data_IF_371981822072
#
_entry.id   IF_371981822072
#
_cell.length_a   1.000
_cell.length_b   1.000
_cell.length_c   1.000
_cell.angle_alpha   90.00
_cell.angle_beta   90.00
_cell.angle_gamma   90.00
#
_symmetry.space_group_name_H-M   'P 1'
#
loop_
_entity.id
_entity.type
_entity.pdbx_description
1 polymer ?
#
# COMPACT_ATOMS: atom_id res chain seq x y z
N UNK A 1 -7.98 -9.66 0.18
CA UNK A 1 -6.09 -9.22 0.32
C UNK A 1 -5.79 -9.70 2.00
N UNK A 2 -5.17 -10.59 2.96
CA UNK A 2 -4.71 -10.50 4.09
C UNK A 2 -3.46 -10.06 4.46
N UNK A 3 -3.81 -9.08 5.89
CA UNK A 3 -2.04 -8.58 6.36
C UNK A 3 -2.09 -9.38 7.45
N UNK A 4 -0.99 -9.49 7.75
CA UNK A 4 -0.44 -10.74 8.68
C UNK A 4 -0.75 -9.52 10.75
N UNK A 5 -0.99 -10.55 11.39
CA UNK A 5 -0.93 -10.34 12.93
C UNK A 5 0.07 -10.08 13.60
N UNK A 6 0.97 -11.61 13.16
CA UNK A 6 1.93 -11.90 14.05
C UNK A 6 3.57 -11.50 13.53
N UNK A 7 3.78 -11.59 12.11
CA UNK A 7 4.96 -10.65 11.61
C UNK A 7 5.01 -9.05 11.86
N UNK A 8 3.93 -8.67 12.16
CA UNK A 8 3.31 -7.58 12.16
C UNK A 8 3.25 -7.13 10.70
N UNK A 9 2.66 -5.71 10.53
CA UNK A 9 3.10 -4.91 8.95
C UNK A 9 3.24 -5.51 7.68
N UNK A 10 4.34 -6.00 8.01
CA UNK A 10 5.53 -5.72 6.98
C UNK A 10 6.45 -7.11 7.84
N UNK A 11 6.49 -7.52 8.25
CA UNK A 11 7.68 -8.43 8.78
C UNK A 11 8.64 -8.24 9.65
N UNK A 12 8.25 -6.47 10.33
CA UNK A 12 9.33 -6.24 11.26
C UNK A 12 9.72 -7.67 11.90
N UNK A 13 9.03 -7.88 12.41
CA UNK A 13 9.63 -8.98 13.46
C UNK A 13 10.27 -10.11 13.40
N UNK A 14 10.88 -10.38 11.77
CA UNK A 14 12.08 -10.82 11.23
C UNK A 14 12.95 -10.23 11.23
N UNK A 15 12.99 -8.92 10.43
CA UNK A 15 14.09 -7.64 10.14
C UNK A 15 14.25 -7.72 11.85
N UNK A 16 14.23 -7.86 12.89
CA UNK A 16 14.40 -7.57 14.05
C UNK A 16 15.08 -8.87 14.74
N UNK A 17 15.30 -9.97 13.76
CA UNK A 17 15.64 -10.90 14.13
C UNK A 17 17.13 -11.59 14.16
N UNK A 18 17.78 -11.86 15.70
CA UNK A 18 19.36 -12.15 15.68
C UNK A 18 20.35 -12.92 14.96
N UNK A 19 19.18 -13.71 13.67
CA UNK A 19 19.78 -14.67 13.17
C UNK A 19 18.89 -14.53 11.21
N UNK A 20 19.61 -13.53 10.44
CA UNK A 20 18.77 -13.58 9.53
C UNK A 20 18.53 -14.51 8.75
N UNK A 21 19.53 -15.58 8.71
CA UNK A 21 19.38 -17.06 7.88
C UNK A 21 17.52 -17.72 8.43
N UNK A 22 18.08 -17.78 9.48
CA UNK A 22 16.52 -18.38 10.25
C UNK A 22 15.49 -17.22 9.83
N UNK A 23 15.55 -16.16 10.27
CA UNK A 23 14.89 -15.14 9.25
C UNK A 23 14.25 -15.51 8.20
N UNK A 24 15.36 -15.72 7.17
CA UNK A 24 14.72 -16.09 6.02
C UNK A 24 13.88 -16.86 5.26
N UNK A 25 14.47 -18.01 6.34
CA UNK A 25 13.77 -19.81 6.41
C UNK A 25 12.18 -19.24 7.03
N UNK A 26 12.27 -18.58 8.32
CA UNK A 26 11.11 -17.69 8.52
C UNK A 26 9.79 -17.39 7.48
N UNK A 27 10.33 -16.59 6.97
CA UNK A 27 9.28 -15.92 6.00
C UNK A 27 9.24 -16.14 4.77
N UNK A 28 9.93 -17.47 4.15
CA UNK A 28 9.73 -18.13 3.11
C UNK A 28 9.10 -19.53 3.57
N UNK A 29 8.51 -20.31 4.82
CA UNK A 29 7.47 -21.51 5.68
C UNK A 29 6.19 -20.09 5.50
N UNK A 30 6.38 -18.57 5.91
CA UNK A 30 5.07 -18.29 6.43
C UNK A 30 4.37 -18.15 4.74
N UNK A 31 5.34 -18.03 3.96
CA UNK A 31 4.48 -17.35 2.56
C UNK A 31 4.32 -18.58 2.07
N UNK A 32 5.21 -19.77 2.07
CA UNK A 32 4.40 -20.96 1.56
C UNK A 32 3.07 -21.56 2.21
N UNK A 33 3.25 -21.41 3.30
CA UNK A 33 1.12 -21.45 4.37
C UNK A 33 1.01 -20.58 4.22
N UNK A 34 0.86 -19.43 3.53
CA UNK A 34 0.07 -18.01 2.99
C UNK A 34 -0.23 -18.84 2.05
N UNK A 35 -0.05 -18.99 0.71
CA UNK A 35 0.02 -19.49 -0.59
C UNK A 35 -0.71 -20.76 -0.54
N UNK A 36 -0.52 -22.03 0.32
CA UNK A 36 -0.54 -22.92 0.08
C UNK A 36 -1.44 -23.74 0.39
N UNK A 37 -2.01 -23.22 2.40
CA UNK A 37 -2.67 -23.74 3.24
C UNK A 37 -3.34 -22.96 3.54
N UNK A 38 -3.69 -22.03 3.03
CA UNK A 38 -4.66 -20.51 3.46
C UNK A 38 -5.26 -20.33 2.49
N UNK A 39 -4.68 -19.44 1.46
CA UNK A 39 -5.14 -19.25 0.01
C UNK A 39 -6.28 -19.93 -1.04
N UNK A 40 -4.72 -21.25 -1.04
CA UNK A 40 -5.34 -22.33 -2.37
C UNK A 40 -6.72 -22.83 -2.15
N UNK A 41 -6.85 -23.68 -0.45
CA UNK A 41 -8.12 -24.34 -0.16
C UNK A 41 -9.08 -23.37 -0.73
N UNK A 42 -9.49 -22.03 -0.45
CA UNK A 42 -10.31 -20.98 -0.58
C UNK A 42 -11.20 -20.78 -1.84
N UNK A 43 -10.21 -21.24 -2.63
CA UNK A 43 -10.73 -21.53 -4.48
C UNK A 43 -10.87 -19.71 -4.65
N UNK A 44 -10.07 -19.08 -4.30
CA UNK A 44 -9.70 -17.95 -4.65
C UNK A 44 -10.37 -16.74 -4.07
N UNK A 45 -10.98 -17.36 -3.20
CA UNK A 45 -11.42 -16.17 -1.90
C UNK A 45 -10.42 -15.54 -1.58
N UNK A 46 -9.66 -15.87 -0.38
CA UNK A 46 -8.51 -15.64 0.00
C UNK A 46 -7.80 -15.28 -1.10
N UNK A 47 -6.70 -14.01 -1.03
CA UNK A 47 -5.70 -13.41 -1.53
C UNK A 47 -4.99 -13.29 -1.28
N UNK A 48 -3.78 -13.93 -1.71
CA UNK A 48 -2.18 -14.41 -0.69
C UNK A 48 -1.52 -12.13 -0.50
N UNK A 49 -0.98 -12.29 0.60
CA UNK A 49 -0.26 -11.00 0.87
C UNK A 49 0.92 -11.47 1.43
N UNK A 50 2.29 -11.68 0.80
CA UNK A 50 3.40 -12.45 0.79
C UNK A 50 4.41 -11.38 1.37
N UNK A 51 4.85 -11.75 2.23
CA UNK A 51 6.22 -10.94 3.10
C UNK A 51 7.21 -11.32 2.10
N UNK A 52 8.62 -10.43 2.45
CA UNK A 52 9.39 -10.29 1.97
C UNK A 52 10.49 -9.70 3.22
N UNK A 53 11.86 -10.69 2.88
CA UNK A 53 13.26 -10.00 3.72
C UNK A 53 13.44 -8.97 3.54
N UNK A 54 13.34 -7.95 4.43
CA UNK A 54 13.03 -6.69 4.56
C UNK A 54 14.86 -5.54 4.40
N UNK A 55 15.88 -6.86 4.80
CA UNK A 55 16.77 -6.60 5.79
C UNK A 55 18.02 -6.60 4.35
N UNK A 56 17.28 -6.99 2.81
CA UNK A 56 18.43 -8.01 1.80
C UNK A 56 17.10 -7.63 0.41
N UNK A 57 17.38 -6.14 -0.43
CA UNK A 57 16.80 -6.16 -1.40
C UNK A 57 16.51 -7.00 -2.67
N UNK A 58 17.97 -7.76 -2.33
CA UNK A 58 18.00 -8.80 -3.49
C UNK A 58 17.19 -10.33 -3.56
N UNK A 59 17.47 -10.53 -2.70
CA UNK A 59 16.37 -11.62 -1.34
C UNK A 59 15.18 -11.44 -1.30
N UNK A 60 14.83 -9.95 -1.44
CA UNK A 60 13.63 -9.59 -1.42
C UNK A 60 12.72 -9.98 -2.92
N UNK A 61 13.20 -9.27 -4.26
CA UNK A 61 13.20 -9.43 -5.63
C UNK A 61 13.42 -11.25 -6.01
N UNK A 62 14.17 -11.65 -4.96
CA UNK A 62 13.80 -13.08 -5.16
C UNK A 62 12.84 -13.90 -4.76
N UNK A 63 12.12 -13.17 -3.90
CA UNK A 63 10.89 -13.76 -3.39
C UNK A 63 9.86 -13.31 -3.81
N UNK A 64 9.85 -12.14 -4.04
CA UNK A 64 8.54 -11.91 -5.18
C UNK A 64 8.83 -12.41 -6.41
N UNK A 65 9.59 -12.34 -6.95
CA UNK A 65 9.69 -13.86 -8.38
C UNK A 65 8.83 -14.69 -7.94
N UNK A 66 9.55 -15.41 -6.66
CA UNK A 66 9.15 -17.09 -6.40
C UNK A 66 8.01 -16.76 -6.21
N UNK A 67 6.93 -16.19 -5.78
CA UNK A 67 5.97 -16.09 -5.47
C UNK A 67 5.06 -15.91 -6.54
N UNK A 68 5.75 -14.50 -7.47
CA UNK A 68 4.58 -14.33 -8.75
C UNK A 68 4.64 -15.46 -9.40
N UNK A 69 5.68 -16.94 -9.63
CA UNK A 69 5.11 -17.76 -10.40
C UNK A 69 3.79 -18.75 -9.91
N UNK A 70 3.92 -18.31 -8.55
CA UNK A 70 2.67 -19.29 -8.10
C UNK A 70 1.58 -18.52 -7.87
N UNK A 71 1.52 -16.85 -8.62
CA UNK A 71 0.19 -16.65 -8.87
C UNK A 71 -0.03 -15.21 -7.75
N UNK A 72 0.97 -15.09 -6.78
CA UNK A 72 0.96 -14.26 -5.94
C UNK A 72 1.21 -12.94 -6.74
N UNK A 73 0.16 -11.38 -6.49
CA UNK A 73 0.21 -10.40 -6.93
C UNK A 73 0.43 -9.10 -6.01
N UNK A 74 0.86 -9.64 -4.97
CA UNK A 74 0.87 -8.97 -3.53
C UNK A 74 1.95 -9.32 -2.56
N UNK A 75 3.04 -7.67 -1.69
CA UNK A 75 3.79 -8.12 -0.84
C UNK A 75 3.70 -6.84 -0.24
N UNK A 76 3.98 -7.05 1.03
CA UNK A 76 3.93 -6.29 2.06
C UNK A 76 5.62 -5.01 2.22
N UNK A 77 5.49 -4.12 1.87
CA UNK A 77 6.39 -2.85 2.39
C UNK A 77 6.09 -2.18 3.57
N UNK A 78 7.19 -1.66 4.25
CA UNK A 78 6.71 -0.46 5.21
C UNK A 78 6.36 0.53 4.09
N UNK A 79 5.64 1.47 5.26
CA UNK A 79 5.27 2.90 4.48
C UNK A 79 6.41 4.09 4.61
N UNK A 80 7.63 4.19 5.49
CA UNK A 80 8.08 4.81 6.11
C UNK A 80 9.83 4.11 5.86
N UNK A 81 10.46 3.37 5.18
CA UNK A 81 11.94 2.02 5.62
C UNK A 81 12.78 3.29 6.59
N UNK A 82 12.80 3.95 6.42
CA UNK A 82 14.18 5.01 7.51
C UNK A 82 13.66 5.01 8.72
N UNK A 83 12.22 4.80 9.20
CA UNK A 83 11.85 4.87 10.21
C UNK A 83 12.36 3.24 10.90
N UNK A 84 12.41 2.29 10.14
CA UNK A 84 12.92 0.67 10.47
C UNK A 84 14.24 0.47 10.82
N UNK A 85 15.22 2.21 10.42
CA UNK A 85 16.57 1.93 10.26
C UNK A 85 16.91 0.98 8.81
N UNK A 86 15.66 1.44 8.19
CA UNK A 86 16.32 0.74 6.28
C UNK A 86 16.50 1.81 5.40
N UNK A 87 17.59 1.36 4.49
CA UNK A 87 17.48 2.45 3.21
C UNK A 87 15.97 3.77 3.18
N UNK A 88 16.47 4.74 2.83
CA UNK A 88 14.93 5.34 2.12
C UNK A 88 14.49 4.70 0.58
N UNK A 89 13.72 4.98 -0.24
CA UNK A 89 13.50 4.54 -1.24
C UNK A 89 14.33 5.84 -2.35
N UNK A 90 14.72 6.70 -2.02
CA UNK A 90 15.62 7.28 -2.73
C UNK A 90 16.80 6.78 -2.96
N UNK A 91 17.77 5.82 -1.77
CA UNK A 91 18.92 5.31 -2.02
C UNK A 91 19.49 4.35 -2.99
N UNK A 92 18.38 3.70 -3.98
CA UNK A 92 18.64 3.25 -4.98
C UNK A 92 18.99 1.65 -4.72
N UNK A 93 19.31 1.36 -3.07
CA UNK A 93 19.01 -0.12 -2.17
C UNK A 93 18.02 -0.89 -2.56
N UNK A 94 16.82 -0.36 -2.75
CA UNK A 94 15.66 -1.21 -2.99
C UNK A 94 15.19 -1.05 -4.62
N UNK A 95 15.92 -0.78 -5.10
CA UNK A 95 15.86 -0.99 -7.08
C UNK A 95 15.85 -2.21 -7.56
N UNK A 96 16.20 -3.42 -6.66
CA UNK A 96 16.10 -5.16 -7.10
C UNK A 96 14.86 -5.46 -6.87
N UNK A 97 14.20 -4.91 -5.64
CA UNK A 97 12.96 -4.97 -5.35
C UNK A 97 11.76 -4.36 -6.23
N UNK A 98 12.17 -3.22 -6.65
CA UNK A 98 10.83 -2.56 -7.53
C UNK A 98 10.99 -3.13 -8.94
N UNK A 99 12.37 -3.56 -9.32
CA UNK A 99 12.21 -3.96 -10.51
C UNK A 99 11.51 -5.08 -10.62
N UNK A 100 11.93 -6.01 -9.37
CA UNK A 100 11.10 -7.54 -9.52
C UNK A 100 9.69 -7.21 -9.66
N UNK A 101 9.30 -6.29 -9.11
CA UNK A 101 7.54 -5.72 -8.64
C UNK A 101 7.16 -5.42 -10.10
N UNK A 102 7.78 -4.21 -10.57
CA UNK A 102 7.78 -3.76 -11.61
C UNK A 102 7.50 -5.17 -13.05
N UNK A 103 8.37 -6.02 -12.96
CA UNK A 103 8.70 -7.23 -14.16
C UNK A 103 7.13 -8.13 -14.30
N UNK A 104 7.19 -7.76 -12.62
CA UNK A 104 5.84 -9.27 -11.70
C UNK A 104 4.13 -9.12 -12.12
N UNK A 105 4.24 -7.50 -12.23
CA UNK A 105 2.96 -6.78 -12.08
C UNK A 105 2.49 -7.00 -10.31
N UNK A 106 3.40 -6.95 -9.75
CA UNK A 106 3.23 -7.34 -8.37
C UNK A 106 3.04 -6.24 -7.45
N UNK A 107 2.23 -5.84 -7.02
CA UNK A 107 1.46 -4.20 -5.95
C UNK A 107 2.81 -4.66 -4.77
N UNK A 108 3.42 -3.52 -4.40
CA UNK A 108 3.78 -2.97 -3.08
C UNK A 108 2.59 -2.58 -1.94
N UNK A 109 2.11 -3.49 -1.08
CA UNK A 109 1.29 -3.24 -0.30
C UNK A 109 2.00 -2.77 0.81
N UNK A 110 1.45 -1.44 1.83
CA UNK A 110 1.85 -0.27 2.79
C UNK A 110 1.01 -0.32 4.04
N UNK A 111 1.05 -0.61 4.74
CA UNK A 111 -0.72 -0.58 5.90
C UNK A 111 0.06 0.44 6.73
N UNK A 112 -0.86 1.64 7.47
CA UNK A 112 -0.93 2.23 8.62
C UNK A 112 -0.21 1.65 9.79
N UNK A 113 1.36 2.35 10.10
CA UNK A 113 1.93 1.42 11.35
C UNK A 113 3.25 0.32 10.59
N UNK A 114 3.43 0.30 9.27
CA UNK A 114 4.21 -0.74 8.72
C UNK A 114 5.93 0.20 9.12
N UNK A 115 5.60 1.31 9.54
CA UNK A 115 6.93 1.86 9.84
C UNK A 115 7.09 2.00 11.42
N UNK A 116 6.31 1.18 12.03
CA UNK A 116 5.90 0.71 13.58
C UNK A 116 6.29 2.66 14.31
N UNK A 117 5.97 3.20 13.89
CA UNK A 117 5.81 4.65 14.20
C UNK A 117 4.76 5.05 14.08
N UNK A 118 3.88 5.92 14.88
CA UNK A 118 2.21 6.71 14.59
C UNK A 118 2.43 8.13 15.26
N UNK A 119 1.83 8.62 14.02
CA UNK A 119 1.64 10.14 13.98
C UNK A 119 1.26 10.73 15.28
N UNK A 120 2.66 11.71 16.30
CA UNK A 120 2.04 12.84 17.17
C UNK A 120 2.39 13.97 17.25
N UNK A 121 1.62 14.59 17.71
CA UNK A 121 2.18 16.09 18.06
C UNK A 121 2.95 16.45 19.61
N UNK A 122 2.96 15.46 20.32
CA UNK A 122 4.04 15.48 21.29
C UNK A 122 3.58 13.77 22.10
N UNK A 123 4.89 13.35 23.00
CA UNK A 123 4.78 12.21 23.06
C UNK A 123 3.62 11.75 24.78
N UNK A 124 3.16 13.09 25.14
CA UNK A 124 1.71 13.36 25.96
C UNK A 124 0.66 13.51 25.05
N UNK A 125 0.85 13.35 24.04
CA UNK A 125 -0.88 14.12 23.54
C UNK A 125 -1.42 12.71 23.59
N UNK A 126 -2.70 13.23 23.51
CA UNK A 126 -4.11 11.95 23.86
C UNK A 126 -3.76 11.33 22.58
N UNK A 127 -3.99 10.06 23.25
CA UNK A 127 -4.26 9.08 22.37
C UNK A 127 -5.28 9.33 20.36
N UNK A 128 -6.72 10.11 20.53
CA UNK A 128 -7.17 10.64 20.09
C UNK A 128 -6.61 10.76 19.10
N UNK A 129 -5.35 12.11 19.43
CA UNK A 129 -4.95 12.49 18.18
C UNK A 129 -4.13 11.73 17.54
N UNK A 130 -3.23 10.40 17.87
CA UNK A 130 -2.74 9.52 17.03
C UNK A 130 -3.80 9.00 16.24
N UNK A 131 -4.68 8.29 16.39
CA UNK A 131 -6.08 7.83 16.22
C UNK A 131 -6.20 8.87 14.82
N UNK A 132 -6.45 9.87 14.76
CA UNK A 132 -6.96 11.46 14.19
C UNK A 132 -5.85 11.46 12.85
N UNK A 133 -4.53 11.64 13.14
CA UNK A 133 -3.58 11.52 12.47
C UNK A 133 -2.78 9.95 11.87
N UNK A 134 -3.58 9.48 12.18
CA UNK A 134 -3.07 7.81 11.57
C UNK A 134 -2.37 7.39 9.69
N UNK A 135 -3.64 8.34 9.19
CA UNK A 135 -3.18 8.52 8.05
C UNK A 135 -2.04 9.50 7.22
N UNK A 136 -1.36 10.41 8.17
CA UNK A 136 -0.26 11.11 8.03
C UNK A 136 0.55 10.29 7.69
N UNK A 137 1.16 9.17 8.05
CA UNK A 137 2.15 8.46 7.13
C UNK A 137 1.67 7.96 6.04
N UNK A 138 0.99 7.15 5.21
CA UNK A 138 0.36 7.30 3.85
C UNK A 138 0.21 8.52 2.99
N UNK A 139 0.35 9.25 3.31
CA UNK A 139 0.09 11.07 2.72
C UNK A 139 1.54 11.35 2.64
N UNK A 140 2.81 11.14 3.39
CA UNK A 140 4.05 10.84 3.53
C UNK A 140 4.34 10.47 2.59
N UNK A 141 4.34 9.25 2.70
CA UNK A 141 4.93 8.41 1.94
C UNK A 141 4.61 8.16 0.42
N UNK A 142 3.21 8.37 0.58
CA UNK A 142 2.38 9.27 -0.98
C UNK A 142 3.33 10.15 -1.95
N UNK A 143 3.63 11.28 -0.84
CA UNK A 143 3.91 12.24 -1.18
C UNK A 143 5.66 12.24 -1.49
N UNK A 144 6.75 11.14 -1.28
CA UNK A 144 7.83 10.76 -1.08
C UNK A 144 8.15 9.69 -2.46
N UNK A 145 7.06 9.27 -2.67
CA UNK A 145 6.98 7.74 -3.68
C UNK A 145 6.43 9.19 -4.97
N UNK A 146 5.99 10.35 -4.89
CA UNK A 146 5.15 11.11 -6.56
C UNK A 146 7.05 12.07 -6.64
N UNK A 147 7.33 12.15 -5.64
CA UNK A 147 8.46 12.82 -6.06
C UNK A 147 10.16 12.33 -6.16
N UNK A 148 10.19 10.85 -5.63
CA UNK A 148 11.19 9.98 -6.52
C UNK A 148 11.75 9.93 -7.12
N UNK A 149 11.14 9.69 -8.90
CA UNK A 149 11.09 9.39 -10.04
C UNK A 149 11.22 7.71 -9.54
N UNK A 150 10.80 7.49 -8.58
CA UNK A 150 10.69 5.76 -8.74
C UNK A 150 9.63 5.14 -9.86
N UNK A 151 8.69 6.02 -9.71
CA UNK A 151 7.45 5.84 -10.62
C UNK A 151 7.49 5.98 -12.11
N UNK A 152 9.05 6.51 -12.80
CA UNK A 152 9.38 6.69 -13.93
C UNK A 152 10.28 5.89 -13.96
N UNK A 153 11.36 5.31 -13.10
CA UNK A 153 11.87 4.44 -13.63
C UNK A 153 11.56 3.29 -13.67
N UNK A 154 10.39 2.76 -12.98
CA UNK A 154 9.52 1.37 -12.78
C UNK A 154 7.78 1.76 -13.21
N UNK A 155 7.87 1.89 -14.31
CA UNK A 155 6.74 2.35 -14.56
C UNK A 155 5.31 1.19 -14.37
N UNK A 156 5.17 0.32 -14.37
CA UNK A 156 4.46 -0.63 -13.71
C UNK A 156 3.80 -0.74 -12.76
N UNK A 157 5.27 -0.40 -11.59
CA UNK A 157 5.20 0.06 -9.81
C UNK A 157 3.95 0.16 -9.83
N UNK A 158 2.87 -0.65 -8.56
CA UNK A 158 1.69 -0.59 -8.12
C UNK A 158 1.84 -0.26 -6.66
N UNK A 159 1.24 0.55 -5.98
CA UNK A 159 1.53 1.01 -4.52
C UNK A 159 -0.17 1.07 -3.84
N UNK A 160 -0.01 0.20 -3.25
CA UNK A 160 -1.21 0.11 -2.32
C UNK A 160 -1.40 0.49 -0.75
N UNK A 161 -2.48 1.73 -0.34
CA UNK A 161 -2.33 2.10 1.46
C UNK A 161 -2.69 1.67 2.15
N UNK A 162 -3.14 0.21 2.62
CA UNK A 162 -4.22 -0.27 3.47
C UNK A 162 -4.39 0.98 5.00
N UNK A 163 -5.82 1.21 4.89
CA UNK A 163 -6.58 1.65 6.36
C UNK A 163 -5.59 3.65 6.02
N UNK A 164 -4.96 3.50 4.95
CA UNK A 164 -4.65 5.18 4.72
C UNK A 164 -5.57 6.16 4.41
N UNK A 165 -6.86 5.95 4.43
CA UNK A 165 -8.11 6.71 3.88
C UNK A 165 -7.92 7.56 2.77
N UNK A 166 -8.52 8.20 2.04
CA UNK A 166 -8.77 8.81 0.72
C UNK A 166 -9.07 10.32 0.44
N UNK A 167 -9.38 10.55 1.43
CA UNK A 167 -9.99 12.24 1.83
C UNK A 167 -9.03 12.83 1.66
N UNK A 168 -8.17 13.16 2.10
CA UNK A 168 -7.01 13.69 2.04
C UNK A 168 -6.27 13.73 0.58
N UNK A 169 -6.46 12.60 -0.34
CA UNK A 169 -5.53 12.37 -1.13
C UNK A 169 -5.65 13.73 -2.59
N UNK A 170 -7.13 14.34 -2.50
CA UNK A 170 -7.27 15.31 -3.50
C UNK A 170 -6.49 16.35 -3.44
N UNK A 171 -6.08 16.83 -2.08
CA UNK A 171 -5.63 18.18 -1.50
C UNK A 171 -4.00 17.81 -1.93
N UNK A 172 -3.57 16.41 -0.92
CA UNK A 172 -2.17 16.57 -1.39
C UNK A 172 -1.69 16.50 -2.98
N UNK A 173 -2.63 15.72 -4.17
CA UNK A 173 -2.24 15.44 -5.02
C UNK A 173 -2.24 17.43 -5.73
N UNK A 174 -2.91 18.19 -5.57
CA UNK A 174 -3.11 19.33 -5.75
C UNK A 174 -2.07 19.83 -5.46
N UNK A 175 -1.38 20.10 -3.99
CA UNK A 175 -0.46 19.94 -3.27
C UNK A 175 1.39 20.02 -4.05
N UNK A 176 1.07 19.11 -4.07
CA UNK A 176 2.35 18.14 -5.14
C UNK A 176 2.31 18.62 -6.07
N UNK A 177 1.22 18.60 -7.26
CA UNK A 177 1.22 19.71 -8.63
C UNK A 177 2.15 21.06 -8.67
N UNK A 178 1.29 21.71 -7.36
CA UNK A 178 1.66 22.87 -7.26
C UNK A 178 2.99 23.22 -7.12
N UNK A 179 3.85 22.58 -6.01
CA UNK A 179 4.55 22.41 -5.43
C UNK A 179 6.13 22.16 -6.74
N UNK A 180 5.57 21.13 -7.53
CA UNK A 180 6.17 20.80 -8.49
C UNK A 180 6.33 21.89 -9.63
N UNK A 181 5.18 22.39 -9.97
CA UNK A 181 5.53 23.50 -10.99
C UNK A 181 5.97 24.72 -11.02
N UNK A 182 5.48 25.25 -9.15
CA UNK A 182 6.04 26.50 -8.70
C UNK A 182 7.67 26.65 -8.13
N UNK A 183 7.82 25.75 -7.58
CA UNK A 183 9.27 25.34 -6.85
C UNK A 183 10.52 24.65 -7.19
N UNK A 184 10.19 24.97 -8.99
CA UNK A 184 11.48 23.86 -9.60
C UNK A 184 12.78 24.70 -9.29
N UNK A 185 12.42 25.97 -9.77
CA UNK A 185 13.93 26.82 -9.94
C UNK A 185 14.64 26.71 -8.78
N UNK A 186 14.59 25.65 -7.56
CA UNK A 186 15.16 25.47 -6.53
C UNK A 186 15.19 23.75 -6.25
N UNK A 187 14.36 23.28 -6.65
CA UNK A 187 14.04 22.04 -6.40
C UNK A 187 14.78 21.19 -7.31
N UNK A 188 14.74 21.10 -8.75
CA UNK A 188 15.09 21.11 -9.51
C UNK A 188 14.18 19.61 -9.91
N UNK A 189 12.72 19.49 -9.14
CA UNK A 189 12.13 18.66 -9.23
C UNK A 189 11.78 17.99 -11.09
N UNK A 190 11.74 18.87 -11.90
CA UNK A 190 11.56 18.40 -13.68
C UNK A 190 12.41 17.81 -14.10
N UNK A 191 13.49 17.61 -13.46
CA UNK A 191 14.53 16.37 -13.97
C UNK A 191 14.44 15.29 -13.16
N UNK A 192 13.92 15.11 -12.06
CA UNK A 192 13.95 13.74 -11.77
C UNK A 192 12.15 12.97 -12.17
N UNK A 193 11.13 13.71 -12.14
CA UNK A 193 9.60 13.89 -12.45
C UNK A 193 9.47 14.60 -13.44
N UNK A 194 9.23 14.31 -15.09
CA UNK A 194 9.30 15.07 -15.97
C UNK A 194 7.95 15.74 -16.08
N UNK A 195 6.76 14.88 -15.50
CA UNK A 195 5.22 15.38 -15.17
C UNK A 195 4.84 15.71 -13.97
N UNK A 196 3.81 15.99 -13.89
CA UNK A 196 3.03 16.78 -12.71
C UNK A 196 3.21 15.41 -11.58
N UNK A 197 2.84 15.50 -10.05
CA UNK A 197 3.40 14.26 -9.36
C UNK A 197 1.91 13.44 -9.63
N UNK A 198 0.93 14.11 -10.09
CA UNK A 198 -0.83 13.41 -9.61
C UNK A 198 -0.75 12.50 -11.22
N UNK A 199 -0.04 12.38 -11.95
CA UNK A 199 0.07 12.05 -13.49
C UNK A 199 1.09 10.78 -12.66
N UNK A 200 1.69 10.85 -12.25
CA UNK A 200 2.33 9.05 -11.56
C UNK A 200 1.52 8.26 -10.09
N UNK A 201 0.07 9.26 -10.08
CA UNK A 201 -0.79 8.42 -9.11
C UNK A 201 -2.05 7.76 -9.96
N UNK A 202 -2.59 8.53 -10.78
CA UNK A 202 -3.75 7.72 -11.31
C UNK A 202 -3.33 6.17 -11.86
N UNK A 203 -4.36 5.45 -11.80
CA UNK A 203 -3.87 4.05 -12.29
C UNK A 203 -2.55 3.48 -11.37
N UNK A 204 -2.09 3.85 -10.52
CA UNK A 204 -0.59 3.25 -10.08
C UNK A 204 -0.52 3.00 -8.15
N UNK A 205 -1.31 3.98 -7.61
CA UNK A 205 -1.68 4.55 -6.47
C UNK A 205 -2.71 3.99 -6.03
N UNK A 206 -3.04 2.92 -5.06
CA UNK A 206 -4.54 2.81 -4.45
C UNK A 206 -4.77 3.18 -3.06
N UNK A 207 -5.56 3.87 -2.57
CA UNK A 207 -5.96 4.03 -1.55
C UNK A 207 -6.82 3.04 -0.86
N UNK A 208 -6.73 2.76 0.23
CA UNK A 208 -7.77 1.82 0.97
C UNK A 208 -8.65 2.40 2.05
N UNK A 209 -9.75 2.39 2.21
CA UNK A 209 -10.48 2.58 3.22
C UNK A 209 -11.66 1.62 4.29
N UNK A 210 -12.12 2.73 5.09
CA UNK A 210 -13.02 1.47 5.46
C UNK A 210 -14.31 2.51 5.30
N UNK A 211 -14.23 3.93 6.29
CA UNK A 211 -14.86 4.93 6.49
C UNK A 211 -14.68 6.46 6.32
N UNK A 212 -14.99 6.72 4.95
CA UNK A 212 -14.47 7.93 4.38
C UNK A 212 -15.35 8.76 3.34
N UNK A 213 -16.62 9.50 4.36
CA UNK A 213 -17.47 10.49 4.00
C UNK A 213 -16.83 11.25 2.78
N UNK A 214 -15.89 11.82 2.84
CA UNK A 214 -15.07 12.89 2.64
C UNK A 214 -14.33 12.76 1.13
N UNK A 215 -13.89 11.68 1.16
CA UNK A 215 -13.16 10.94 0.49
C UNK A 215 -14.05 10.17 -1.07
N UNK A 216 -15.28 9.69 -0.51
CA UNK A 216 -16.59 9.44 -1.65
C UNK A 216 -17.20 10.33 -1.96
N UNK A 217 -17.36 11.85 -1.13
CA UNK A 217 -17.73 12.75 -2.00
C UNK A 217 -16.83 13.59 -2.69
N UNK A 218 -15.40 13.26 -3.06
CA UNK A 218 -14.65 13.76 -3.81
C UNK A 218 -14.07 12.90 -4.88
N UNK A 219 -15.12 11.59 -5.19
CA UNK A 219 -14.38 10.73 -6.51
C UNK A 219 -14.06 11.26 -7.20
N UNK A 220 -14.67 12.29 -8.00
CA UNK A 220 -13.44 12.36 -9.12
C UNK A 220 -12.27 12.94 -9.29
N UNK A 221 -11.69 13.64 -8.29
CA UNK A 221 -10.35 14.21 -7.55
C UNK A 221 -9.34 13.18 -7.35
N UNK A 222 -10.13 11.41 -6.59
CA UNK A 222 -9.76 10.96 -5.83
C UNK A 222 -9.21 9.84 -7.01
N UNK A 223 -9.87 9.83 -7.83
CA UNK A 223 -10.00 8.44 -8.81
C UNK A 223 -10.55 7.68 -8.42
N UNK A 224 -11.73 7.22 -9.26
CA UNK A 224 -13.19 5.87 -8.94
C UNK A 224 -11.90 4.85 -9.50
N UNK A 225 -10.96 4.59 -10.00
CA UNK A 225 -10.10 3.99 -10.46
C UNK A 225 -9.33 3.63 -9.49
N UNK A 226 -9.26 4.56 -8.31
CA UNK A 226 -7.50 3.94 -7.39
C UNK A 226 -8.05 4.16 -5.87
N UNK A 227 -9.05 3.67 -5.69
CA UNK A 227 -9.61 3.25 -4.39
C UNK A 227 -10.37 1.63 -4.22
N UNK A 228 -10.29 1.67 -2.95
CA UNK A 228 -10.86 0.04 -2.71
C UNK A 228 -11.33 0.14 -1.27
N UNK A 229 -12.80 -0.61 -1.11
CA UNK A 229 -13.38 -0.69 0.87
C UNK A 229 -12.45 -1.76 1.12
N UNK A 230 -12.20 -1.33 2.09
CA UNK A 230 -11.55 -2.46 3.20
C UNK A 230 -12.83 -2.79 4.29
N UNK A 231 -12.72 -3.90 4.80
CA UNK A 231 -13.35 -4.38 5.87
C UNK A 231 -12.60 -4.47 7.56
N UNK A 232 -11.65 -4.08 7.54
CA UNK A 232 -11.02 -3.70 8.52
C UNK A 232 -10.82 -5.41 9.52
N UNK A 233 -11.55 -6.40 8.92
CA UNK A 233 -11.69 -6.98 10.23
C UNK A 233 -10.16 -8.32 11.01
N UNK A 234 -10.76 -8.46 11.73
CA UNK A 234 -11.47 -8.30 13.25
C UNK A 234 -10.39 -7.27 13.82
N UNK A 235 -10.56 -6.29 13.41
CA UNK A 235 -10.57 -4.91 14.50
C UNK A 235 -11.44 -4.33 15.17
N UNK A 236 -11.28 -3.65 15.98
CA UNK A 236 -12.60 -3.13 16.92
C UNK A 236 -13.72 -1.91 16.20
N UNK A 237 -12.92 -1.43 14.75
CA UNK A 237 -13.75 -0.60 13.86
C UNK A 237 -14.20 -1.40 12.47
N UNK A 238 -13.98 -2.90 12.67
CA UNK A 238 -14.30 -3.53 11.85
C UNK A 238 -15.73 -3.05 11.20
N UNK A 239 -15.94 -3.17 9.96
CA UNK A 239 -17.35 -3.28 9.26
C UNK A 239 -18.05 -5.13 9.63
N UNK A 240 -17.63 -5.75 10.37
CA UNK A 240 -18.06 -7.03 9.71
C UNK A 240 -19.05 -6.91 11.69
N UNK A 241 -20.12 -7.53 11.21
CA UNK A 241 -20.59 -9.06 10.77
C UNK A 241 -21.81 -8.21 9.79
N UNK A 242 -21.85 -6.73 9.79
CA UNK A 242 -22.85 -5.62 9.28
C UNK A 242 -22.08 -5.25 8.06
N UNK A 243 -21.19 -5.52 7.42
CA UNK A 243 -20.42 -4.96 6.23
C UNK A 243 -21.70 -4.47 4.67
N UNK A 244 -22.63 -5.66 4.78
CA UNK A 244 -23.28 -5.81 3.45
C UNK A 244 -24.12 -4.53 3.99
N UNK A 245 -24.94 -4.43 4.98
CA UNK A 245 -25.67 -3.01 5.34
C UNK A 245 -25.05 -2.23 5.39
N UNK A 246 -23.95 -1.79 5.89
CA UNK A 246 -23.23 -0.68 6.24
C UNK A 246 -22.48 -0.03 4.84
N UNK A 247 -22.18 -0.76 3.62
CA UNK A 247 -21.93 -0.49 1.90
C UNK A 247 -23.23 -0.28 1.11
N UNK A 248 -24.58 -0.82 1.73
CA UNK A 248 -25.31 -0.33 1.00
C UNK A 248 -25.67 0.61 1.31
N UNK A 249 -25.45 1.41 2.57
CA UNK A 249 -26.12 3.31 3.45
C UNK A 249 -25.13 3.71 3.06
N UNK A 250 -23.69 3.12 3.03
CA UNK A 250 -22.39 4.45 2.56
C UNK A 250 -22.61 4.68 0.89
N UNK A 251 -22.98 3.46 0.65
CA UNK A 251 -22.53 3.49 -1.00
C UNK A 251 -24.26 4.27 -2.06
N UNK A 252 -24.69 4.22 -0.91
CA UNK A 252 -26.65 4.60 -1.68
C UNK A 252 -26.90 5.55 -2.23
N UNK A 253 -25.92 6.87 -2.77
CA UNK A 253 -26.01 7.71 -3.32
C UNK A 253 -24.52 7.81 -4.91
N UNK A 254 -23.89 6.71 -4.83
CA UNK A 254 -23.17 5.61 -5.91
C UNK A 254 -23.63 5.31 -6.74
N UNK A 255 -23.24 5.52 -8.13
CA UNK A 255 -23.81 4.41 -9.55
C UNK A 255 -22.92 3.07 -9.33
N UNK A 256 -24.09 2.01 -9.46
CA UNK A 256 -23.87 0.83 -9.35
C UNK A 256 -22.34 0.30 -10.17
N UNK A 257 -21.94 1.17 -11.06
CA UNK A 257 -20.80 0.99 -12.11
C UNK A 257 -19.18 1.09 -10.96
N UNK A 258 -19.81 2.26 -10.11
CA UNK A 258 -18.68 2.93 -9.75
C UNK A 258 -18.87 2.01 -8.17
N UNK A 259 -19.63 1.77 -7.60
CA UNK A 259 -19.96 0.83 -6.61
C UNK A 259 -19.08 -0.41 -6.89
N UNK A 260 -19.25 -1.23 -7.96
CA UNK A 260 -18.62 -2.34 -8.63
C UNK A 260 -17.35 -1.87 -8.19
N UNK A 261 -16.31 -1.06 -8.86
CA UNK A 261 -14.96 -0.57 -9.21
C UNK A 261 -14.49 -0.51 -7.21
N UNK A 262 -15.16 0.34 -6.61
CA UNK A 262 -15.01 0.16 -5.18
C UNK A 262 -14.78 -0.81 -4.73
N UNK A 263 -15.97 -1.26 -4.97
CA UNK A 263 -15.91 -2.73 -3.64
C UNK A 263 -14.79 -4.13 -4.07
N UNK A 264 -14.71 -4.39 -5.71
CA UNK A 264 -13.83 -4.70 -6.22
C UNK A 264 -13.18 -4.98 -7.60
N UNK A 265 -13.89 -4.51 -8.52
CA UNK A 265 -13.18 -4.60 -9.65
C UNK A 265 -11.83 -3.63 -9.39
N UNK A 266 -11.54 -2.68 -8.75
CA UNK A 266 -10.13 -2.14 -8.69
C UNK A 266 -9.11 -3.21 -7.90
N UNK A 267 -9.47 -3.88 -6.75
CA UNK A 267 -8.79 -4.71 -6.39
C UNK A 267 -8.48 -5.65 -7.68
N UNK A 268 -9.54 -6.71 -7.96
CA UNK A 268 -8.81 -7.12 -9.51
C UNK A 268 -8.16 -6.96 -10.17
N UNK A 269 -8.12 -5.17 -10.58
CA UNK A 269 -7.03 -4.99 -11.95
C UNK A 269 -5.68 -4.43 -10.82
N UNK A 270 -5.59 -3.98 -9.70
CA UNK A 270 -4.65 -3.78 -8.83
C UNK A 270 -4.00 -5.32 -8.89
N UNK A 271 -4.39 -6.35 -8.54
CA UNK A 271 -3.81 -7.38 -8.44
C UNK A 271 -3.58 -8.38 -9.48
N UNK A 272 -4.11 -7.97 -10.57
CA UNK A 272 -4.51 -8.79 -12.23
C UNK A 272 -5.12 -10.08 -11.80
N UNK A 273 -5.57 -10.46 -11.17
CA UNK A 273 -6.46 -11.63 -10.88
C UNK A 273 -7.66 -12.30 -11.74
N UNK A 274 -7.57 -11.40 -13.03
CA UNK A 274 -8.05 -11.98 -14.20
C UNK A 274 -7.30 -12.63 -15.36
N UNK A 275 -6.32 -12.68 -14.98
CA UNK A 275 -4.97 -13.40 -15.59
C UNK A 275 -4.79 -14.62 -15.44
N UNK A 276 -5.96 -15.70 -14.35
CA UNK A 276 -5.30 -17.10 -14.08
C UNK A 276 -6.28 -17.78 -15.15
#
# INVERSE_FOLDING_TARGET
LLFFTFPRFCGQTFLEANDLDLGLACVRAYNDWMVEEWCEPSGGMNIPLCLIPMWDAQLAAAEVRRNAERGVRAVCFSEIPPRLGLPSIHSGAWDPLFAACDETGTTLCMHIGSSSTMPAASPDAPEGVGGTLAFNNAMASMADWLFSGKLVEFPRLKLAYSEGQIGWIPYALERADTVWEQHDAWMDNKSRIPEPPSTYYYGRIFGCFTADRHGLASLAEVGVDNICFETDYPHTDTTWPHTTEYVEKMLADVDDEVAYKVLRGNAIRMLELDRT
#
